data_IF_924451699968
#
_entry.id   IF_924451699968
#
_cell.length_a   1.000
_cell.length_b   1.000
_cell.length_c   1.000
_cell.angle_alpha   90.00
_cell.angle_beta   90.00
_cell.angle_gamma   90.00
#
_symmetry.space_group_name_H-M   'P 1'
#
loop_
_entity.id
_entity.type
_entity.pdbx_description
1 polymer ?
#
# COMPACT_ATOMS: atom_id res chain seq x y z
N UNK A 1 0.52 -27.95 2.67
CA UNK A 1 1.01 -26.99 3.41
C UNK A 1 0.79 -25.46 2.81
N UNK A 2 -0.30 -25.10 2.97
CA UNK A 2 -1.22 -23.92 2.01
C UNK A 2 -0.22 -22.64 2.22
N UNK A 3 1.14 -22.51 1.41
CA UNK A 3 1.84 -21.22 1.55
C UNK A 3 1.08 -19.89 1.61
N UNK A 4 0.83 -19.81 2.67
CA UNK A 4 0.59 -18.17 3.22
C UNK A 4 1.17 -17.26 2.46
N UNK A 5 0.60 -16.62 1.53
CA UNK A 5 1.35 -15.86 0.72
C UNK A 5 2.03 -14.54 1.68
N UNK A 6 2.90 -14.35 1.96
CA UNK A 6 3.47 -13.29 2.37
C UNK A 6 3.26 -11.83 2.09
N UNK A 7 2.48 -11.35 3.66
CA UNK A 7 1.66 -10.16 3.26
C UNK A 7 2.28 -9.48 3.94
N UNK A 8 2.82 -8.10 3.36
CA UNK A 8 3.78 -7.53 4.48
C UNK A 8 2.71 -6.09 4.40
N UNK A 9 2.30 -6.01 6.30
CA UNK A 9 0.95 -5.49 6.69
C UNK A 9 2.14 -3.85 6.89
N UNK A 10 1.56 -2.86 6.40
CA UNK A 10 2.29 -1.65 7.00
C UNK A 10 0.68 -0.58 7.92
N UNK A 11 1.18 -0.47 9.44
CA UNK A 11 0.82 0.02 9.69
C UNK A 11 1.09 1.30 10.02
N UNK A 12 2.45 2.34 9.36
CA UNK A 12 2.46 3.74 9.52
C UNK A 12 2.06 4.42 8.49
N UNK A 13 1.18 5.19 8.49
CA UNK A 13 0.51 5.66 7.23
C UNK A 13 1.31 7.05 7.57
N UNK A 14 1.56 7.89 6.55
CA UNK A 14 2.45 9.01 6.45
C UNK A 14 1.18 10.33 6.25
N UNK A 15 0.70 10.04 5.19
CA UNK A 15 -0.54 10.97 5.07
C UNK A 15 -1.82 10.42 4.60
N UNK A 16 -2.93 10.68 4.82
CA UNK A 16 -4.40 10.21 4.83
C UNK A 16 -4.82 11.36 4.20
N UNK A 17 -5.73 11.02 3.49
CA UNK A 17 -6.53 12.54 2.28
C UNK A 17 -7.95 11.77 2.54
N UNK A 18 -9.52 12.12 2.03
CA UNK A 18 -10.27 11.51 2.10
C UNK A 18 -11.11 10.88 0.98
N UNK A 19 -9.31 10.33 0.05
CA UNK A 19 -9.87 9.48 -1.00
C UNK A 19 -8.12 8.59 -1.04
N UNK A 20 -7.36 8.87 -0.37
CA UNK A 20 -5.81 8.42 -0.74
C UNK A 20 -5.31 8.25 0.48
N UNK A 21 -4.43 6.99 0.64
CA UNK A 21 -3.22 6.63 2.17
C UNK A 21 -2.11 6.80 1.47
N UNK A 22 -1.19 7.42 1.94
CA UNK A 22 -0.01 7.79 1.33
C UNK A 22 0.96 7.06 2.77
N UNK A 23 1.52 6.30 2.41
CA UNK A 23 2.21 5.36 3.18
C UNK A 23 4.07 5.25 2.74
N UNK A 24 5.22 4.91 3.55
CA UNK A 24 6.29 4.55 3.18
C UNK A 24 6.38 2.79 3.32
N UNK A 25 6.53 2.48 1.79
CA UNK A 25 7.49 0.92 1.51
C UNK A 25 7.89 1.11 0.35
N UNK A 26 9.30 -0.46 0.53
CA UNK A 26 9.73 -0.07 -0.06
C UNK A 26 9.55 -1.57 -1.18
N UNK A 27 10.04 -1.35 -2.76
CA UNK A 27 9.82 -2.70 -3.49
C UNK A 27 8.05 -2.86 -3.35
N UNK A 28 7.21 -1.78 -4.38
CA UNK A 28 5.82 -1.52 -4.48
C UNK A 28 5.69 -1.31 -5.88
N UNK A 29 5.32 -1.89 -6.87
CA UNK A 29 4.66 -1.43 -8.25
C UNK A 29 3.65 -0.22 -8.49
N UNK A 30 3.84 0.50 -9.48
CA UNK A 30 2.73 0.68 -9.91
C UNK A 30 1.91 -0.20 -10.82
N UNK A 31 0.76 0.03 -10.03
CA UNK A 31 -0.09 -1.23 -10.48
C UNK A 31 -0.59 -2.16 -9.70
N UNK A 32 0.46 -1.97 -8.42
CA UNK A 32 0.07 -3.15 -7.56
C UNK A 32 -1.37 -2.88 -6.47
N UNK A 33 -2.43 -4.24 -6.28
CA UNK A 33 -3.42 -3.76 -5.43
C UNK A 33 -3.12 -4.26 -3.79
N UNK A 34 -3.14 -3.20 -2.99
CA UNK A 34 -3.10 -2.77 -1.67
C UNK A 34 -4.36 -3.12 -1.27
N UNK A 35 -4.63 -3.78 0.11
CA UNK A 35 -5.57 -3.73 0.93
C UNK A 35 -5.60 -2.49 2.13
N UNK A 36 -6.26 -1.56 2.38
CA UNK A 36 -6.36 -0.76 2.97
C UNK A 36 -7.63 -0.78 3.77
N UNK A 37 -7.76 -1.26 5.12
CA UNK A 37 -8.68 -1.21 6.13
C UNK A 37 -10.19 -2.12 5.46
N UNK A 38 -9.38 -3.45 4.81
CA UNK A 38 -10.57 -4.09 4.32
C UNK A 38 -10.99 -3.79 3.04
N UNK A 39 -10.42 -2.75 2.10
CA UNK A 39 -11.03 -2.22 0.84
C UNK A 39 -9.54 -2.23 -0.06
N UNK A 40 -9.97 -2.72 -1.50
CA UNK A 40 -8.75 -2.68 -1.97
C UNK A 40 -8.91 -1.44 -2.73
N UNK A 41 -7.52 -1.10 -2.50
CA UNK A 41 -7.09 0.57 -3.66
C UNK A 41 -5.73 0.33 -3.95
N UNK A 42 -5.46 0.61 -5.28
CA UNK A 42 -4.79 0.84 -6.10
C UNK A 42 -3.60 1.68 -6.04
N UNK A 43 -1.80 1.55 -6.23
CA UNK A 43 -1.13 2.24 -6.25
C UNK A 43 -1.30 3.09 -7.37
N UNK A 44 -1.32 4.64 -6.97
CA UNK A 44 -1.68 6.24 -7.72
C UNK A 44 -0.63 6.28 -8.31
N UNK A 45 0.10 6.47 -6.69
CA UNK A 45 1.63 7.19 -7.28
C UNK A 45 2.93 6.38 -6.26
N UNK A 46 3.88 6.47 -6.54
CA UNK A 46 5.09 6.46 -6.05
C UNK A 46 6.32 7.39 -5.94
N UNK A 47 6.37 8.02 -5.00
CA UNK A 47 7.56 9.03 -5.09
C UNK A 47 8.31 8.53 -4.33
N UNK A 48 9.45 7.72 -4.69
CA UNK A 48 10.80 7.47 -3.63
C UNK A 48 10.53 6.02 -3.32
N UNK A 49 10.36 6.26 -1.77
CA UNK A 49 9.83 5.32 -0.85
C UNK A 49 8.32 5.55 -0.35
N UNK A 50 7.82 6.58 -0.51
CA UNK A 50 6.49 7.30 -0.56
C UNK A 50 5.47 6.56 -1.32
N UNK A 51 4.31 5.68 -1.09
CA UNK A 51 3.44 5.24 -2.04
C UNK A 51 2.30 6.09 -1.56
N UNK A 52 1.79 6.26 -2.63
CA UNK A 52 -0.06 6.67 -2.62
C UNK A 52 -1.30 5.54 -3.15
N UNK A 53 -2.06 5.46 -2.58
CA UNK A 53 -2.86 3.87 -2.90
C UNK A 53 -4.46 4.68 -2.51
#
# INVERSE_FOLDING_TARGET
MMAKAFQKIYTKITQITKATCSLRASNVGYDELATVDGRLAQVVRIIEDEITL
#
